data_IF_032816588343
#
_entry.id   IF_032816588343
#
_cell.length_a   1.000
_cell.length_b   1.000
_cell.length_c   1.000
_cell.angle_alpha   90.00
_cell.angle_beta   90.00
_cell.angle_gamma   90.00
#
_symmetry.space_group_name_H-M   'P 1'
#
loop_
_entity.id
_entity.type
_entity.pdbx_description
1 polymer ?
#
# COMPACT_ATOMS: atom_id res chain seq x y z
N UNK A 1 -27.35 -19.52 -16.95
CA UNK A 1 -26.57 -18.89 -16.31
C UNK A 1 -26.42 -17.78 -15.34
N UNK A 2 -26.14 -18.28 -14.44
CA UNK A 2 -26.16 -17.72 -12.79
C UNK A 2 -25.36 -16.40 -12.97
N UNK A 3 -25.64 -15.55 -13.31
CA UNK A 3 -25.01 -14.03 -12.52
C UNK A 3 -25.02 -13.88 -11.01
N UNK A 4 -24.21 -14.56 -10.65
CA UNK A 4 -23.70 -14.81 -9.46
C UNK A 4 -23.20 -12.85 -8.64
N UNK A 5 -23.50 -11.36 -8.85
CA UNK A 5 -23.93 -10.73 -8.57
C UNK A 5 -23.07 -10.79 -6.94
N UNK A 6 -21.50 -10.94 -7.20
CA UNK A 6 -21.00 -11.30 -5.52
C UNK A 6 -20.96 -9.86 -4.87
N UNK A 7 -21.89 -9.44 -3.62
CA UNK A 7 -22.44 -8.44 -3.07
C UNK A 7 -21.18 -8.56 -2.14
N UNK A 8 -20.34 -9.18 -1.56
CA UNK A 8 -19.81 -9.23 -0.66
C UNK A 8 -18.19 -8.34 -0.92
N UNK A 9 -18.31 -7.61 0.07
CA UNK A 9 -17.14 -6.84 0.68
C UNK A 9 -15.81 -7.97 0.91
N UNK A 10 -15.08 -8.03 0.77
CA UNK A 10 -13.61 -9.21 1.62
C UNK A 10 -14.21 -9.89 3.02
N UNK A 11 -14.17 -10.61 2.88
CA UNK A 11 -13.93 -11.29 4.92
C UNK A 11 -12.40 -11.40 4.94
N UNK A 12 -12.60 -10.29 6.26
CA UNK A 12 -11.19 -10.89 6.71
C UNK A 12 -11.11 -11.84 7.83
N UNK A 13 -10.03 -13.18 7.57
CA UNK A 13 -9.61 -14.03 8.28
C UNK A 13 -9.45 -13.59 9.68
N UNK A 14 -9.75 -14.33 10.44
CA UNK A 14 -9.40 -14.54 11.66
C UNK A 14 -7.93 -14.40 12.33
N UNK A 15 -7.88 -14.28 13.42
CA UNK A 15 -6.23 -14.92 14.12
C UNK A 15 -4.78 -14.12 13.52
N UNK A 16 -5.57 -13.29 11.95
CA UNK A 16 -4.31 -12.19 11.61
C UNK A 16 -3.04 -11.85 12.60
N UNK A 17 -1.99 -11.59 12.81
CA UNK A 17 -1.07 -10.84 13.26
C UNK A 17 -1.72 -9.62 12.85
N UNK A 18 -1.17 -8.61 14.11
CA UNK A 18 -1.82 -7.29 14.39
C UNK A 18 -1.26 -6.48 12.95
N UNK A 19 0.12 -6.16 12.49
CA UNK A 19 0.77 -5.99 11.38
C UNK A 19 -0.12 -6.46 9.93
N UNK A 20 -0.01 -7.56 10.04
CA UNK A 20 -1.33 -8.29 8.60
C UNK A 20 -2.42 -7.40 8.68
N UNK A 21 -3.09 -7.80 9.88
CA UNK A 21 -4.64 -7.02 10.33
C UNK A 21 -5.16 -5.70 9.35
N UNK A 22 -3.93 -4.73 10.29
CA UNK A 22 -3.99 -3.63 9.88
C UNK A 22 -3.25 -3.16 8.30
N UNK A 23 -2.53 -4.03 7.76
CA UNK A 23 -2.31 -3.59 6.03
C UNK A 23 -3.61 -4.21 5.31
N UNK A 24 -4.44 -5.02 6.14
CA UNK A 24 -5.62 -5.94 5.13
C UNK A 24 -6.60 -4.53 5.05
N UNK A 25 -6.86 -4.25 6.40
CA UNK A 25 -7.87 -3.13 6.75
C UNK A 25 -7.76 -2.14 5.56
N UNK A 26 -5.98 -1.53 5.44
CA UNK A 26 -5.45 -0.60 4.44
C UNK A 26 -5.91 -0.94 3.27
N UNK A 27 -5.71 -2.27 2.88
CA UNK A 27 -6.02 -2.58 1.60
C UNK A 27 -7.38 -2.66 0.71
N UNK A 28 -8.38 -2.69 2.09
CA UNK A 28 -9.54 -3.18 2.01
C UNK A 28 -9.99 -1.63 1.39
N UNK A 29 -9.80 -0.85 2.36
CA UNK A 29 -10.26 0.65 2.21
C UNK A 29 -9.42 1.22 0.89
N UNK A 30 -8.04 0.93 0.23
CA UNK A 30 -7.68 1.66 -0.48
C UNK A 30 -8.65 1.30 -2.25
N UNK A 31 -8.92 -0.17 -1.85
CA UNK A 31 -9.55 -1.07 -3.02
C UNK A 31 -11.40 -0.70 -2.94
N UNK A 32 -11.92 -0.02 -2.25
CA UNK A 32 -13.01 0.70 -2.38
C UNK A 32 -14.03 0.19 -3.26
N UNK A 33 -14.82 -0.31 -3.21
CA UNK A 33 -15.55 -1.12 -4.30
C UNK A 33 -14.99 -1.42 -5.74
N UNK A 34 -13.97 -2.16 -5.58
CA UNK A 34 -13.56 -2.57 -6.79
C UNK A 34 -12.64 -4.28 -6.18
N UNK A 35 -12.72 -4.59 -5.11
CA UNK A 35 -12.54 -5.90 -4.22
C UNK A 35 -13.93 -6.35 -3.88
N UNK A 36 -13.88 -7.43 -4.30
CA UNK A 36 -15.20 -8.99 -3.58
C UNK A 36 -14.78 -9.73 -2.83
N UNK A 37 -15.50 -10.61 -2.67
CA UNK A 37 -15.40 -11.86 -1.32
C UNK A 37 -14.18 -12.86 -2.09
N UNK A 38 -14.20 -13.35 -3.48
CA UNK A 38 -13.15 -13.62 -3.96
C UNK A 38 -12.00 -13.25 -3.99
N UNK A 39 -11.35 -11.91 -3.60
CA UNK A 39 -10.28 -11.31 -3.81
C UNK A 39 -9.52 -11.69 -2.03
N UNK A 40 -9.89 -12.02 -1.19
CA UNK A 40 -10.30 -12.24 0.02
C UNK A 40 -8.46 -12.43 0.32
N UNK A 41 -8.32 -14.32 -0.30
CA UNK A 41 -6.80 -14.70 -0.43
C UNK A 41 -5.93 -13.26 -0.90
N UNK A 42 -5.99 -12.80 -2.16
CA UNK A 42 -5.17 -11.46 -2.72
C UNK A 42 -4.82 -10.89 -1.96
N UNK A 43 -5.68 -10.21 -0.66
CA UNK A 43 -5.68 -9.34 0.11
C UNK A 43 -4.67 -9.23 1.43
N UNK A 44 -4.80 -10.69 1.68
CA UNK A 44 -4.27 -11.50 2.77
C UNK A 44 -2.66 -11.44 2.16
N UNK A 45 -2.45 -12.08 1.14
CA UNK A 45 -1.24 -12.40 0.75
C UNK A 45 -0.40 -10.74 0.69
N UNK A 46 -1.31 -9.66 -0.42
CA UNK A 46 -1.21 -8.81 -0.16
C UNK A 46 -0.82 -7.52 1.01
N UNK A 47 -1.29 -8.15 2.30
CA UNK A 47 -1.21 -7.55 3.61
C UNK A 47 0.13 -8.35 4.07
N UNK A 48 0.18 -9.14 3.60
CA UNK A 48 1.41 -10.26 4.67
C UNK A 48 2.89 -9.66 3.63
N UNK A 49 2.87 -9.35 2.41
CA UNK A 49 3.60 -8.98 1.35
C UNK A 49 4.24 -7.38 1.73
N UNK A 50 3.42 -6.59 1.95
CA UNK A 50 3.32 -5.23 2.83
C UNK A 50 4.09 -4.76 3.92
N UNK A 51 3.91 -5.94 4.91
CA UNK A 51 4.88 -5.83 6.00
C UNK A 51 5.92 -6.49 6.30
N UNK A 52 6.55 -7.71 5.21
CA UNK A 52 7.45 -8.12 4.73
C UNK A 52 8.03 -7.03 4.18
N UNK A 53 7.67 -5.93 3.26
CA UNK A 53 7.96 -5.05 2.49
C UNK A 53 8.76 -3.49 3.68
N UNK A 54 7.57 -3.44 4.64
CA UNK A 54 8.37 -2.73 5.77
C UNK A 54 9.34 -3.34 6.56
N UNK A 55 9.36 -4.54 6.66
CA UNK A 55 10.64 -4.71 7.63
C UNK A 55 11.73 -5.19 7.07
N UNK A 56 11.65 -5.40 5.62
CA UNK A 56 12.83 -5.06 4.55
C UNK A 56 13.90 -3.27 5.16
N UNK A 57 12.55 -2.64 4.90
CA UNK A 57 13.36 -1.52 4.71
C UNK A 57 14.10 -1.10 6.05
N UNK A 58 13.31 -1.59 7.15
CA UNK A 58 14.25 -1.48 8.57
C UNK A 58 15.09 -2.15 8.31
N UNK A 59 15.21 -3.46 8.26
CA UNK A 59 16.47 -4.13 8.05
C UNK A 59 17.51 -3.58 7.43
N UNK A 60 17.27 -2.66 6.14
CA UNK A 60 18.39 -2.24 5.05
C UNK A 60 18.55 -0.71 6.06
N UNK A 61 17.88 -0.03 6.67
CA UNK A 61 18.51 1.22 7.33
C UNK A 61 19.22 0.43 8.62
N UNK A 62 19.29 -0.69 9.44
CA UNK A 62 19.95 -0.83 10.32
C UNK A 62 20.90 -1.53 9.54
N UNK A 63 20.94 -2.34 8.48
CA UNK A 63 22.37 -2.98 8.54
C UNK A 63 23.30 -2.18 6.98
N UNK A 64 22.93 -0.73 7.06
CA UNK A 64 23.57 -0.01 5.72
C UNK A 64 24.98 0.21 6.19
N UNK A 65 25.49 -0.33 7.03
CA UNK A 65 26.91 -0.62 7.46
C UNK A 65 27.97 -1.67 6.94
N UNK A 66 27.16 -2.50 6.66
CA UNK A 66 27.61 -3.71 6.30
C UNK A 66 27.02 -3.82 4.85
N UNK A 67 27.94 -3.79 3.89
CA UNK A 67 27.66 -3.88 2.42
C UNK A 67 26.99 -4.79 1.91
N UNK A 68 27.66 -6.16 2.29
CA UNK A 68 27.02 -7.43 1.62
C UNK A 68 25.77 -7.51 2.29
N UNK A 69 25.57 -7.60 3.19
CA UNK A 69 23.83 -7.82 3.54
C UNK A 69 23.50 -6.77 3.38
N UNK A 70 23.81 -5.45 2.81
CA UNK A 70 22.82 -4.61 2.67
C UNK A 70 22.43 -5.31 1.12
N UNK A 71 23.65 -5.17 0.36
CA UNK A 71 23.02 -5.83 -0.98
C UNK A 71 22.29 -6.89 -1.18
N UNK A 72 22.40 -7.81 -0.13
CA UNK A 72 21.37 -9.28 0.13
C UNK A 72 20.28 -8.74 0.59
N UNK A 73 19.77 -7.60 1.57
CA UNK A 73 18.36 -8.04 1.92
C UNK A 73 18.08 -6.28 1.08
N UNK A 74 18.45 -5.56 0.24
CA UNK A 74 18.19 -4.37 -1.54
C UNK A 74 17.18 -5.82 -2.20
N UNK A 75 17.77 -6.63 -2.79
CA UNK A 75 17.77 -7.86 -3.55
C UNK A 75 16.21 -8.39 -3.09
N UNK A 76 16.47 -8.76 -1.77
CA UNK A 76 15.43 -9.76 -1.09
C UNK A 76 13.78 -8.48 -1.81
N UNK A 77 14.35 -7.37 -0.83
CA UNK A 77 13.18 -6.03 -0.82
C UNK A 77 12.48 -6.34 -2.11
N UNK A 78 13.25 -6.09 -3.36
CA UNK A 78 13.13 -5.66 -4.65
C UNK A 78 12.16 -7.40 -4.94
N UNK A 79 12.67 -8.65 -4.64
CA UNK A 79 11.50 -9.37 -5.03
C UNK A 79 10.18 -9.59 -4.34
N UNK A 80 9.85 -9.01 -2.61
CA UNK A 80 8.86 -8.67 -2.34
C UNK A 80 7.85 -7.48 -3.18
N UNK A 81 8.58 -6.54 -3.63
CA UNK A 81 8.29 -5.21 -4.31
C UNK A 81 7.81 -5.97 -5.48
N UNK A 82 8.03 -6.88 -6.33
CA UNK A 82 7.43 -8.03 -7.63
C UNK A 82 6.31 -8.19 -7.28
N UNK A 83 6.27 -8.78 -6.17
CA UNK A 83 5.44 -9.32 -5.53
C UNK A 83 3.78 -9.00 -5.19
N UNK A 84 4.54 -7.85 -4.37
CA UNK A 84 3.73 -6.72 -3.85
C UNK A 84 2.66 -5.96 -5.39
N UNK A 85 3.65 -5.75 -6.38
CA UNK A 85 3.68 -4.85 -7.29
C UNK A 85 1.95 -5.71 -8.03
N UNK A 86 2.35 -7.37 -8.36
CA UNK A 86 1.64 -7.90 -9.00
C UNK A 86 0.02 -8.23 -8.42
N UNK A 87 0.07 -8.11 -6.95
CA UNK A 87 -1.10 -8.26 -6.03
C UNK A 87 -2.14 -6.86 -6.21
N UNK A 88 -1.46 -5.83 -6.20
CA UNK A 88 -1.57 -4.79 -5.88
C UNK A 88 -2.31 -4.49 -7.75
N UNK A 89 -2.04 -5.15 -8.61
CA UNK A 89 -2.36 -4.43 -10.20
C UNK A 89 -3.12 -5.30 -10.37
N UNK A 90 -3.16 -6.81 -10.01
CA UNK A 90 -4.11 -7.72 -9.15
C UNK A 90 -5.97 -7.04 -8.55
N UNK A 91 -5.55 -6.65 -7.73
CA UNK A 91 -6.54 -5.23 -7.20
C UNK A 91 -6.87 -4.07 -7.55
N UNK A 92 -6.73 -4.04 -8.71
CA UNK A 92 -6.35 -2.50 -9.50
C UNK A 92 -5.75 -1.61 -8.86
N UNK A 93 -5.26 -1.67 -7.89
CA UNK A 93 -4.40 -0.50 -7.03
C UNK A 93 -3.25 -0.42 -7.66
N UNK A 94 -2.84 0.36 -9.29
CA UNK A 94 -1.66 0.48 -10.09
C UNK A 94 -1.07 1.74 -9.12
N UNK A 95 0.55 1.82 -9.56
CA UNK A 95 1.34 2.33 -9.12
C UNK A 95 0.72 4.43 -9.15
N UNK A 96 -0.11 4.36 -10.23
CA UNK A 96 -0.30 5.63 -10.73
C UNK A 96 -1.57 5.90 -8.98
N UNK A 97 -2.36 5.09 -8.29
CA UNK A 97 -2.70 5.11 -7.20
C UNK A 97 -1.93 5.60 -5.38
N UNK A 98 -0.51 4.82 -6.25
CA UNK A 98 0.85 4.51 -4.64
C UNK A 98 1.15 6.03 -4.91
N UNK A 99 1.19 7.32 -5.95
CA UNK A 99 1.87 8.66 -6.07
C UNK A 99 0.94 9.00 -5.36
N UNK A 100 -0.74 9.13 -5.49
CA UNK A 100 -0.97 9.70 -4.33
C UNK A 100 -1.12 9.11 -3.12
N UNK A 101 -0.32 7.94 -2.73
CA UNK A 101 -0.06 7.46 -1.27
C UNK A 101 1.13 7.69 -0.42
N UNK A 102 2.15 8.73 -1.47
CA UNK A 102 3.63 9.30 -0.78
C UNK A 102 3.53 10.71 -0.25
N UNK A 103 2.66 11.25 -0.58
CA UNK A 103 2.37 12.75 -0.58
C UNK A 103 1.56 12.81 1.29
N UNK A 104 1.71 13.43 2.33
CA UNK A 104 0.63 13.38 3.06
C UNK A 104 -0.34 14.89 2.66
N UNK A 105 -1.17 14.83 2.51
CA UNK A 105 -1.70 15.57 2.34
C UNK A 105 -1.98 17.02 3.03
N UNK A 106 -0.90 17.46 3.33
CA UNK A 106 -0.95 18.76 4.13
C UNK A 106 -2.27 19.53 3.18
N UNK A 107 -3.12 19.03 3.93
CA UNK A 107 -4.52 20.21 3.53
C UNK A 107 -3.84 21.19 4.28
N UNK A 108 -3.64 22.40 3.47
CA UNK A 108 -4.56 23.50 3.54
C UNK A 108 -3.45 24.14 2.78
N UNK A 109 -4.16 24.43 1.32
CA UNK A 109 -3.43 26.19 0.65
C UNK A 109 -4.07 26.98 1.29
N UNK A 110 -3.18 27.76 2.12
CA UNK A 110 -2.98 28.60 2.46
C UNK A 110 -3.34 29.41 1.00
N UNK A 111 -4.40 30.60 0.48
CA UNK A 111 -4.10 31.45 -0.73
C UNK A 111 -2.64 32.19 -0.49
N UNK A 112 -1.52 31.89 -1.40
CA UNK A 112 -0.79 32.57 -1.64
C UNK A 112 -0.47 33.54 -1.09
N UNK A 113 0.26 33.92 0.01
CA UNK A 113 0.68 35.71 0.02
C UNK A 113 1.01 36.39 -0.99
N UNK A 114 1.56 35.87 -2.08
CA UNK A 114 1.74 36.31 -3.36
C UNK A 114 0.49 37.14 -4.07
N UNK A 115 -0.73 36.61 -4.19
CA UNK A 115 -1.87 37.23 -4.72
C UNK A 115 -2.26 38.17 -3.77
N UNK A 116 -2.34 38.08 -2.17
CA UNK A 116 -2.14 39.49 -1.21
C UNK A 116 -1.24 40.10 -1.24
N UNK A 117 -0.33 40.27 -1.88
CA UNK A 117 0.81 41.10 -2.14
C UNK A 117 0.30 42.42 -3.55
N UNK A 118 -0.09 41.37 -4.55
CA UNK A 118 -0.69 42.00 -5.71
C UNK A 118 -1.99 42.37 -5.98
N UNK A 119 -3.26 42.12 -4.69
CA UNK A 119 -4.07 42.46 -4.95
C UNK A 119 -5.18 43.59 -4.15
N UNK A 120 -3.90 44.39 -3.42
CA UNK A 120 -4.32 45.60 -2.10
C UNK A 120 -3.85 46.76 -2.53
N UNK A 121 -4.12 47.50 -3.09
CA UNK A 121 -3.42 49.54 -3.00
C UNK A 121 -3.23 49.70 -4.99
#
# INVERSE_FOLDING_TARGET
MSLVCGTGVPVKPCGLPDAVSTAWDWIERMAAGVVFEQDGWAIQMAAEQWVRHGEYERLIADNSHDMDEFDRLVRAQLAVDRQLNALFDRLGLNPKARQTLRVPRESVSEPDEFERMLGGG
#
